data_IF_965140244621
#
_entry.id   IF_965140244621
#
_cell.length_a   1.000
_cell.length_b   1.000
_cell.length_c   1.000
_cell.angle_alpha   90.00
_cell.angle_beta   90.00
_cell.angle_gamma   90.00
#
_symmetry.space_group_name_H-M   'P 1'
#
loop_
_entity.id
_entity.type
_entity.pdbx_description
1 polymer ?
#
# COMPACT_ATOMS: atom_id res chain seq x y z
N UNK A 1 1.73 20.08 -0.63
CA UNK A 1 1.26 17.99 -0.56
C UNK A 1 1.27 17.15 -2.02
N UNK A 2 1.57 17.93 -3.18
CA UNK A 2 1.63 17.60 -4.31
C UNK A 2 2.98 17.20 -4.77
N UNK A 3 4.41 17.99 -3.98
CA UNK A 3 5.53 17.61 -4.25
C UNK A 3 5.66 17.16 -3.69
N UNK A 4 5.33 16.42 -2.53
CA UNK A 4 6.21 15.73 -1.06
C UNK A 4 4.91 14.12 -1.84
N UNK A 5 3.95 14.11 -2.34
CA UNK A 5 3.64 12.45 -3.33
C UNK A 5 4.43 12.47 -4.74
N UNK A 6 5.12 13.27 -5.47
CA UNK A 6 5.83 13.48 -6.47
C UNK A 6 7.02 12.94 -6.05
N UNK A 7 7.52 13.46 -4.80
CA UNK A 7 8.89 12.78 -4.46
C UNK A 7 9.02 11.33 -3.63
N UNK A 8 8.06 11.09 -3.34
CA UNK A 8 7.59 9.64 -2.73
C UNK A 8 7.62 8.56 -4.24
N UNK A 9 7.21 9.09 -5.04
CA UNK A 9 6.92 8.30 -5.71
C UNK A 9 8.09 8.82 -7.19
N UNK A 10 9.21 8.79 -6.93
CA UNK A 10 10.12 9.39 -7.66
C UNK A 10 11.41 8.46 -7.24
N UNK A 11 10.77 8.37 -4.98
CA UNK A 11 11.97 7.52 -4.35
C UNK A 11 11.43 5.65 -4.97
N UNK A 12 10.45 5.60 -5.14
CA UNK A 12 9.45 4.06 -5.13
C UNK A 12 10.11 3.54 -6.56
N UNK A 13 10.32 4.34 -7.73
CA UNK A 13 10.83 4.38 -8.84
C UNK A 13 12.25 3.75 -8.97
N UNK A 14 12.95 4.60 -8.43
CA UNK A 14 14.45 4.44 -8.04
C UNK A 14 15.06 3.20 -7.27
N UNK A 15 13.77 3.13 -5.93
CA UNK A 15 14.37 1.43 -5.34
C UNK A 15 14.13 0.53 -6.33
N UNK A 16 12.78 0.52 -7.24
CA UNK A 16 12.52 -0.81 -8.06
C UNK A 16 13.61 -1.21 -8.69
N UNK A 17 14.43 -0.13 -9.39
CA UNK A 17 15.54 -0.02 -10.27
C UNK A 17 16.83 -1.03 -9.46
N UNK A 18 16.95 -0.58 -8.28
CA UNK A 18 17.93 -1.45 -7.24
C UNK A 18 17.46 -2.06 -5.83
N UNK A 19 15.85 -2.65 -6.63
CA UNK A 19 15.65 -3.96 -5.48
C UNK A 19 16.07 -5.02 -5.99
N UNK A 20 16.21 -5.97 -4.44
CA UNK A 20 16.12 -6.94 -4.82
C UNK A 20 16.07 -7.83 -6.14
N UNK A 21 16.90 -8.62 -6.65
CA UNK A 21 16.13 -9.50 -7.56
C UNK A 21 16.70 -8.98 -8.59
N UNK A 22 17.15 -7.69 -9.15
CA UNK A 22 17.37 -6.87 -10.18
C UNK A 22 19.02 -6.98 -10.66
N UNK A 23 18.90 -6.97 -11.91
CA UNK A 23 20.56 -7.30 -12.11
C UNK A 23 21.62 -6.15 -11.41
N UNK A 24 20.76 -5.12 -11.67
CA UNK A 24 21.36 -3.88 -10.98
C UNK A 24 22.17 -4.19 -8.96
N UNK A 25 20.88 -4.36 -9.10
CA UNK A 25 21.13 -4.96 -7.60
C UNK A 25 22.02 -5.91 -6.82
N UNK A 26 22.34 -6.94 -8.08
CA UNK A 26 22.81 -8.08 -7.42
C UNK A 26 24.25 -7.93 -7.88
N UNK A 27 24.63 -6.96 -9.27
CA UNK A 27 25.92 -5.75 -9.13
C UNK A 27 26.49 -5.27 -8.46
N UNK A 28 25.35 -4.71 -7.53
CA UNK A 28 25.79 -3.91 -6.84
C UNK A 28 26.40 -3.91 -5.32
N UNK A 29 25.48 -5.39 -5.09
CA UNK A 29 25.42 -6.48 -3.89
C UNK A 29 27.14 -7.47 -3.98
N UNK A 30 27.48 -7.11 -5.39
CA UNK A 30 28.88 -8.21 -5.44
C UNK A 30 30.02 -6.97 -4.84
N UNK A 31 29.70 -6.14 -5.52
CA UNK A 31 30.78 -4.70 -5.23
C UNK A 31 30.89 -4.23 -4.00
N UNK A 32 29.57 -4.50 -2.98
CA UNK A 32 29.67 -4.24 -1.73
C UNK A 32 30.37 -5.28 -1.28
N UNK A 33 30.27 -6.61 -1.70
CA UNK A 33 30.43 -7.62 -0.65
C UNK A 33 32.18 -7.97 -0.66
N UNK A 34 32.41 -7.64 -2.26
CA UNK A 34 33.89 -7.47 -2.58
C UNK A 34 34.97 -6.77 -1.47
N UNK A 35 33.78 -5.92 -0.92
CA UNK A 35 34.40 -4.68 0.07
C UNK A 35 35.24 -3.72 -0.72
N UNK A 36 34.49 -3.55 -2.52
CA UNK A 36 35.35 -2.53 -3.37
C UNK A 36 34.51 -0.84 -3.13
N UNK A 37 34.58 0.02 -3.36
CA UNK A 37 33.92 0.94 -3.77
C UNK A 37 33.83 1.32 -4.54
N UNK A 38 32.72 2.13 -5.11
CA UNK A 38 31.87 2.06 -6.60
C UNK A 38 31.22 3.63 -6.57
N UNK A 39 31.37 4.29 -7.83
CA UNK A 39 30.40 5.25 -8.10
C UNK A 39 30.00 5.01 -9.53
N UNK A 40 28.62 4.93 -9.41
CA UNK A 40 27.87 4.33 -11.16
C UNK A 40 26.51 5.52 -10.75
N UNK A 41 26.70 5.70 -12.45
CA UNK A 41 25.81 6.93 -12.83
C UNK A 41 24.81 6.19 -13.76
N UNK A 42 23.45 6.30 -13.98
CA UNK A 42 22.69 5.85 -14.79
C UNK A 42 22.03 7.13 -15.10
N UNK A 43 22.15 6.72 -16.43
CA UNK A 43 22.35 7.86 -17.89
C UNK A 43 23.81 8.66 -18.73
N UNK A 44 23.63 8.86 -19.74
CA UNK A 44 24.41 9.70 -20.21
C UNK A 44 24.26 11.01 -21.06
N UNK A 45 23.69 11.42 -20.51
CA UNK A 45 23.07 12.84 -21.64
C UNK A 45 24.25 13.90 -21.43
N UNK A 46 23.91 14.70 -22.05
CA UNK A 46 24.44 16.22 -22.29
C UNK A 46 25.29 16.68 -20.60
N UNK A 47 24.86 17.05 -20.00
CA UNK A 47 25.24 16.96 -18.88
C UNK A 47 26.15 16.20 -18.21
N UNK A 48 25.77 15.16 -17.98
CA UNK A 48 27.04 13.86 -17.60
C UNK A 48 28.00 13.94 -18.24
N UNK A 49 28.32 14.39 -19.88
CA UNK A 49 29.27 14.81 -20.69
C UNK A 49 29.90 15.63 -20.56
N UNK A 50 29.34 16.50 -19.94
CA UNK A 50 30.51 17.84 -19.83
C UNK A 50 30.86 18.05 -18.70
N UNK A 51 30.93 17.04 -17.74
CA UNK A 51 31.73 16.58 -16.50
C UNK A 51 32.28 15.60 -16.52
N UNK A 52 32.31 14.40 -16.98
CA UNK A 52 33.21 13.13 -17.83
C UNK A 52 34.73 13.86 -17.71
N UNK A 53 35.26 13.08 -17.17
CA UNK A 53 36.78 13.53 -17.65
C UNK A 53 37.58 11.75 -17.16
N UNK A 54 38.16 11.76 -19.50
CA UNK A 54 38.87 10.26 -19.12
C UNK A 54 37.55 8.88 -19.08
N UNK A 55 38.25 7.91 -19.09
CA UNK A 55 37.91 6.59 -18.80
C UNK A 55 38.18 5.59 -19.84
N UNK A 56 37.77 4.87 -19.70
CA UNK A 56 37.26 3.75 -21.20
C UNK A 56 36.19 3.36 -21.99
N UNK A 57 36.08 3.68 -23.06
CA UNK A 57 34.65 3.47 -23.85
C UNK A 57 34.63 2.12 -23.56
N UNK A 58 33.70 1.25 -22.99
CA UNK A 58 33.83 0.00 -23.11
C UNK A 58 32.10 -0.43 -24.01
N UNK A 59 31.15 0.40 -24.43
CA UNK A 59 30.16 -0.04 -24.64
C UNK A 59 29.71 -1.36 -25.09
N UNK A 60 29.61 -2.32 -23.51
CA UNK A 60 29.42 -3.35 -23.21
C UNK A 60 27.88 -3.69 -22.97
N UNK A 61 27.21 -4.60 -23.24
CA UNK A 61 26.21 -5.18 -22.17
C UNK A 61 26.16 -5.20 -20.84
N UNK A 62 25.26 -4.36 -20.39
CA UNK A 62 25.17 -4.71 -18.66
C UNK A 62 24.79 -6.52 -18.11
N UNK A 63 25.86 -6.70 -17.44
CA UNK A 63 25.79 -7.58 -16.71
C UNK A 63 26.08 -7.81 -15.43
N UNK A 64 25.66 -8.20 -14.09
CA UNK A 64 26.09 -8.17 -12.53
C UNK A 64 27.43 -8.61 -12.40
N UNK A 65 28.25 -9.26 -12.92
CA UNK A 65 29.84 -9.85 -12.92
C UNK A 65 30.32 -8.78 -14.47
N UNK A 66 30.14 -8.74 -14.92
CA UNK A 66 30.67 -7.11 -15.74
C UNK A 66 30.72 -5.79 -15.21
N UNK A 67 29.82 -5.47 -14.17
CA UNK A 67 29.68 -4.18 -13.45
C UNK A 67 30.73 -4.84 -12.35
N UNK A 68 30.57 -5.69 -11.64
CA UNK A 68 31.39 -6.12 -10.56
C UNK A 68 33.12 -6.02 -11.28
N UNK A 69 33.43 -6.74 -12.20
CA UNK A 69 34.96 -6.55 -12.46
C UNK A 69 35.37 -5.04 -12.85
N UNK A 70 34.26 -4.48 -13.59
CA UNK A 70 34.43 -2.90 -13.86
C UNK A 70 34.78 -1.96 -12.92
N UNK A 71 33.87 -2.43 -11.55
CA UNK A 71 33.98 -1.41 -10.50
C UNK A 71 35.42 -1.50 -9.18
N UNK A 72 36.13 -2.81 -10.04
CA UNK A 72 37.42 -2.52 -9.18
C UNK A 72 38.13 -1.61 -9.88
N UNK A 73 38.29 -1.08 -11.26
CA UNK A 73 38.88 -0.05 -11.41
C UNK A 73 38.41 1.46 -10.61
N UNK A 74 39.37 2.63 -10.10
CA UNK A 74 38.96 3.37 -9.80
C UNK A 74 38.56 4.32 -10.28
N UNK A 75 37.79 5.23 -9.55
CA UNK A 75 36.89 6.11 -10.51
C UNK A 75 35.35 5.88 -10.79
N UNK A 76 34.23 5.99 -11.64
CA UNK A 76 32.94 6.06 -11.94
C UNK A 76 32.66 4.98 -12.81
N UNK A 77 31.71 4.75 -12.95
CA UNK A 77 30.88 3.82 -14.10
C UNK A 77 29.82 4.17 -14.35
N UNK A 78 29.65 4.51 -15.81
CA UNK A 78 28.55 5.24 -16.54
C UNK A 78 27.42 4.48 -17.49
N UNK A 79 26.33 4.10 -16.88
CA UNK A 79 25.49 2.78 -17.74
C UNK A 79 24.75 4.13 -18.43
N UNK A 80 23.70 3.39 -19.52
CA UNK A 80 22.87 4.59 -20.27
C UNK A 80 21.77 3.97 -19.17
N UNK A 81 20.58 5.04 -20.03
CA UNK A 81 19.42 5.46 -18.78
C UNK A 81 18.40 4.47 -18.39
N UNK A 82 18.93 2.85 -19.44
CA UNK A 82 17.89 1.81 -18.68
C UNK A 82 19.17 1.19 -18.23
N UNK A 83 20.13 1.26 -18.04
CA UNK A 83 20.93 0.64 -16.75
C UNK A 83 21.13 -1.19 -17.91
N UNK A 84 20.91 -0.68 -19.08
CA UNK A 84 21.40 -2.22 -19.68
C UNK A 84 22.89 -2.41 -20.63
N UNK A 85 23.37 -1.56 -20.72
CA UNK A 85 24.75 -1.03 -21.14
C UNK A 85 25.79 -0.41 -20.58
N UNK A 86 27.09 -0.92 -20.33
CA UNK A 86 28.22 -0.02 -19.60
C UNK A 86 28.88 0.89 -20.90
N UNK A 87 28.72 1.71 -20.12
CA UNK A 87 29.37 2.89 -21.48
C UNK A 87 30.65 3.20 -21.38
N UNK A 88 30.73 3.64 -20.38
CA UNK A 88 32.02 4.04 -19.67
C UNK A 88 32.83 3.50 -18.47
N UNK A 89 33.91 2.77 -18.36
CA UNK A 89 34.53 2.31 -17.09
C UNK A 89 36.12 3.80 -16.40
N UNK A 90 35.99 3.72 -15.05
CA UNK A 90 37.59 4.21 -14.95
C UNK A 90 37.22 6.28 -15.48
N UNK A 91 36.24 5.88 -15.09
CA UNK A 91 35.83 7.71 -15.76
C UNK A 91 35.77 8.59 -14.55
N UNK A 92 36.34 9.75 -14.44
CA UNK A 92 36.66 11.13 -13.66
C UNK A 92 35.49 12.00 -13.61
N UNK A 93 34.69 11.94 -12.45
CA UNK A 93 33.41 13.03 -12.69
C UNK A 93 33.96 14.29 -11.83
N UNK A 94 34.35 15.65 -12.68
CA UNK A 94 33.72 16.73 -12.36
C UNK A 94 32.99 17.52 -12.33
N UNK A 95 32.25 17.14 -11.59
CA UNK A 95 31.07 18.19 -10.94
C UNK A 95 31.32 19.85 -10.36
N UNK A 96 30.34 21.08 -10.78
CA UNK A 96 30.43 21.82 -10.25
C UNK A 96 31.16 21.99 -8.66
N UNK A 97 31.86 22.52 -8.19
CA UNK A 97 31.99 22.71 -6.82
C UNK A 97 31.19 23.91 -5.88
N UNK A 98 30.79 24.75 -6.51
CA UNK A 98 30.14 25.67 -6.01
C UNK A 98 28.79 24.68 -5.64
N UNK A 99 28.89 23.95 -5.64
CA UNK A 99 27.40 22.92 -5.64
C UNK A 99 27.38 22.87 -3.56
N UNK A 100 26.81 22.95 -3.11
CA UNK A 100 26.30 22.37 -1.61
C UNK A 100 26.24 21.16 -1.40
N UNK A 101 27.14 20.77 -0.43
CA UNK A 101 26.89 18.84 -0.37
C UNK A 101 26.95 19.23 1.09
N UNK A 102 26.74 17.71 2.30
CA UNK A 102 26.08 17.36 2.83
C UNK A 102 27.15 16.37 3.80
N UNK A 103 27.81 15.41 2.45
CA UNK A 103 28.37 14.48 2.68
C UNK A 103 30.04 14.79 2.95
N UNK A 104 30.45 13.80 3.77
CA UNK A 104 32.07 13.97 4.27
C UNK A 104 33.12 13.16 3.35
N UNK A 105 32.88 12.40 2.71
CA UNK A 105 33.79 11.41 1.62
C UNK A 105 33.56 11.93 0.02
N UNK A 106 35.23 12.15 -0.33
CA UNK A 106 34.96 12.70 -1.81
C UNK A 106 34.24 11.91 -2.99
N UNK A 107 33.67 10.40 -2.29
CA UNK A 107 32.88 9.52 -3.91
C UNK A 107 31.76 9.89 -3.27
N UNK A 108 31.04 10.50 -1.98
CA UNK A 108 29.45 10.92 -1.52
C UNK A 108 29.43 12.48 -2.10
N UNK A 109 30.41 13.27 -2.22
CA UNK A 109 29.71 14.57 -2.28
C UNK A 109 30.09 14.55 -3.92
N UNK A 110 31.31 14.02 -4.52
CA UNK A 110 30.80 13.64 -6.55
C UNK A 110 29.00 13.22 -6.37
N UNK A 111 28.93 12.51 -5.60
CA UNK A 111 27.85 11.69 -5.80
C UNK A 111 26.63 12.26 -6.04
N UNK A 112 26.74 13.27 -4.77
CA UNK A 112 25.33 13.85 -4.53
C UNK A 112 25.79 15.29 -5.65
N UNK A 113 26.38 15.87 -5.78
CA UNK A 113 27.00 16.96 -6.58
C UNK A 113 26.22 17.05 -8.31
N UNK A 114 27.09 15.48 -8.60
CA UNK A 114 26.89 14.95 -10.14
C UNK A 114 25.03 14.95 -9.78
N UNK A 115 24.50 14.37 -9.28
CA UNK A 115 22.98 14.24 -8.82
C UNK A 115 22.34 15.34 -8.92
N UNK A 116 22.86 16.31 -8.08
CA UNK A 116 22.12 17.57 -8.10
C UNK A 116 22.07 18.14 -9.52
N UNK A 117 23.36 18.87 -10.15
CA UNK A 117 23.84 18.70 -11.16
C UNK A 117 23.12 18.72 -12.26
N UNK A 118 22.59 17.07 -12.74
CA UNK A 118 22.41 16.38 -13.38
C UNK A 118 21.08 15.80 -13.59
N UNK A 119 20.47 15.85 -12.51
CA UNK A 119 19.29 14.95 -12.02
C UNK A 119 19.33 13.49 -12.58
N UNK A 120 20.51 12.83 -12.99
CA UNK A 120 20.53 11.70 -12.71
C UNK A 120 20.67 11.15 -11.65
N UNK A 121 20.17 9.59 -12.22
CA UNK A 121 20.36 8.69 -10.32
C UNK A 121 22.17 8.35 -10.37
N UNK A 122 22.89 8.97 -9.49
CA UNK A 122 24.18 8.04 -8.56
C UNK A 122 23.90 7.28 -7.83
N UNK A 123 24.69 6.43 -7.87
CA UNK A 123 24.78 5.00 -6.61
C UNK A 123 25.99 5.18 -6.07
N UNK A 124 26.61 5.52 -4.90
CA UNK A 124 27.54 5.40 -4.09
C UNK A 124 28.02 4.20 -3.19
N UNK A 125 28.53 4.01 -3.32
CA UNK A 125 29.05 2.73 -2.71
C UNK A 125 30.20 2.67 -1.61
N UNK A 126 30.19 2.49 -0.42
CA UNK A 126 31.33 2.58 0.83
C UNK A 126 31.16 1.49 0.79
N UNK A 127 32.38 1.06 0.87
CA UNK A 127 33.69 0.06 0.99
C UNK A 127 33.80 -0.26 2.58
N UNK A 128 33.90 1.39 3.37
CA UNK A 128 34.41 1.70 4.77
C UNK A 128 32.92 1.42 5.61
N UNK A 129 32.11 1.60 5.24
CA UNK A 129 30.60 2.11 5.97
C UNK A 129 30.12 0.24 5.73
N UNK A 130 30.36 0.02 4.73
CA UNK A 130 29.12 -0.98 4.04
C UNK A 130 28.04 -0.79 3.64
N UNK A 131 27.82 0.82 3.17
CA UNK A 131 26.66 1.27 2.71
C UNK A 131 26.54 1.55 1.34
N UNK A 132 25.04 1.47 0.43
CA UNK A 132 24.87 1.55 -0.62
C UNK A 132 23.78 3.34 -0.37
N UNK A 133 24.46 4.51 -1.06
CA UNK A 133 23.61 5.06 -0.50
C UNK A 133 22.97 5.75 -2.32
N UNK A 134 22.02 5.98 -2.73
CA UNK A 134 21.34 6.70 -3.90
C UNK A 134 20.82 8.17 -4.27
N UNK A 135 21.44 8.93 -4.85
CA UNK A 135 21.44 10.50 -5.21
C UNK A 135 20.64 10.70 -6.46
N UNK A 136 19.62 11.64 -6.32
CA UNK A 136 19.08 11.99 -7.66
C UNK A 136 18.26 13.02 -7.13
N UNK A 137 18.89 14.19 -8.08
CA UNK A 137 18.52 15.77 -7.79
C UNK A 137 19.00 16.30 -6.15
N UNK A 138 18.11 16.64 -5.76
CA UNK A 138 18.26 16.87 -4.43
C UNK A 138 18.01 15.57 -3.16
N UNK A 139 17.38 13.97 -3.98
CA UNK A 139 17.12 13.11 -3.18
C UNK A 139 18.37 12.38 -2.71
N UNK A 140 18.39 11.89 -1.41
CA UNK A 140 19.61 11.38 -0.75
C UNK A 140 18.33 9.88 -0.23
N UNK A 141 18.94 8.87 -0.36
CA UNK A 141 18.05 7.60 0.19
C UNK A 141 19.56 6.29 0.35
N UNK A 142 19.44 6.11 1.36
CA UNK A 142 20.52 4.94 1.60
C UNK A 142 19.80 3.77 2.01
N UNK A 143 20.41 2.80 1.19
CA UNK A 143 19.31 1.27 0.86
C UNK A 143 20.07 0.93 2.30
N UNK A 144 18.84 0.15 3.06
CA UNK A 144 19.24 -0.74 4.54
C UNK A 144 19.17 -2.07 3.97
N UNK A 145 19.69 -2.60 4.97
CA UNK A 145 20.03 -3.83 4.92
C UNK A 145 18.51 -5.15 4.49
N UNK A 146 19.12 -5.84 3.75
CA UNK A 146 17.31 -6.89 3.36
C UNK A 146 16.75 -7.54 5.07
N UNK A 147 18.01 -7.49 5.46
CA UNK A 147 17.09 -8.35 7.28
C UNK A 147 16.34 -7.12 8.05
N UNK A 148 17.18 -5.99 7.86
CA UNK A 148 15.91 -5.21 8.91
C UNK A 148 15.07 -4.81 8.13
N UNK A 149 14.78 -4.63 6.66
CA UNK A 149 13.61 -4.48 6.01
C UNK A 149 12.88 -5.61 5.94
N UNK A 150 13.28 -6.92 6.15
CA UNK A 150 12.53 -8.17 6.49
C UNK A 150 11.80 -7.92 8.00
N UNK A 151 12.71 -7.90 9.02
CA UNK A 151 12.13 -7.86 10.16
C UNK A 151 11.25 -6.47 10.69
N UNK A 152 11.18 -5.64 9.98
CA UNK A 152 10.36 -4.97 10.28
C UNK A 152 8.90 -5.07 9.42
N UNK A 153 9.07 -5.52 7.91
CA UNK A 153 7.82 -6.41 7.61
C UNK A 153 7.36 -7.21 8.33
N UNK A 154 7.58 -8.22 8.87
CA UNK A 154 7.15 -8.77 9.73
C UNK A 154 6.81 -8.84 10.99
N UNK A 155 7.21 -7.75 11.67
CA UNK A 155 6.38 -6.60 13.29
C UNK A 155 5.44 -6.11 12.32
N UNK A 156 5.43 -5.63 11.01
CA UNK A 156 4.19 -4.71 10.60
C UNK A 156 2.85 -6.10 10.20
N UNK A 157 3.39 -6.92 9.50
CA UNK A 157 2.30 -8.21 9.43
C UNK A 157 1.90 -8.60 10.35
N UNK A 158 2.49 -8.85 11.97
CA UNK A 158 1.74 -9.13 12.89
C UNK A 158 1.20 -7.90 13.62
N UNK A 159 1.35 -6.77 13.24
CA UNK A 159 0.54 -5.81 13.87
C UNK A 159 -0.36 -5.82 12.77
N UNK A 160 -0.74 -5.84 11.69
CA UNK A 160 -1.48 -6.53 10.89
C UNK A 160 -2.82 -7.04 11.00
N UNK A 161 -2.42 -8.79 11.46
CA UNK A 161 -3.05 -9.04 12.25
C UNK A 161 -4.22 -9.20 13.59
N UNK A 162 -3.14 -8.30 14.12
CA UNK A 162 -3.58 -7.84 15.63
C UNK A 162 -5.30 -6.67 14.47
N UNK A 163 -5.18 -6.07 14.13
CA UNK A 163 -5.64 -5.16 13.83
C UNK A 163 -6.92 -5.64 12.95
N UNK A 164 -6.59 -6.68 12.20
CA UNK A 164 -7.75 -7.85 11.55
C UNK A 164 -8.61 -8.24 12.63
N UNK A 165 -7.91 -8.44 13.91
CA UNK A 165 -8.61 -9.70 14.72
C UNK A 165 -9.80 -8.18 15.78
N UNK A 166 -9.42 -7.35 15.50
CA UNK A 166 -10.36 -6.09 16.26
C UNK A 166 -10.85 -5.70 15.38
N UNK A 167 -10.86 -5.63 14.03
CA UNK A 167 -11.60 -5.56 12.82
C UNK A 167 -12.97 -6.93 12.92
N UNK A 168 -12.29 -7.68 12.76
CA UNK A 168 -13.39 -8.88 12.95
C UNK A 168 -14.19 -8.94 14.17
N UNK A 169 -13.69 -8.51 15.06
CA UNK A 169 -14.42 -8.72 16.61
C UNK A 169 -15.65 -7.41 16.42
N UNK A 170 -14.57 -6.41 15.86
CA UNK A 170 -15.67 -5.32 15.89
C UNK A 170 -17.05 -5.70 14.43
N UNK A 171 -16.88 -6.00 13.95
CA UNK A 171 -17.98 -6.14 12.77
C UNK A 171 -19.33 -7.58 13.38
N UNK A 172 -18.69 -7.90 13.86
CA UNK A 172 -19.34 -9.52 14.74
C UNK A 172 -19.92 -8.74 15.73
N UNK A 173 -19.48 -7.69 16.32
CA UNK A 173 -20.18 -7.22 17.49
C UNK A 173 -21.51 -6.68 16.92
N UNK A 174 -21.11 -5.32 15.96
CA UNK A 174 -21.65 -4.75 15.25
C UNK A 174 -22.91 -5.65 14.11
N UNK A 175 -22.69 -6.44 13.81
CA UNK A 175 -23.43 -7.68 13.53
C UNK A 175 -24.64 -7.56 14.46
N UNK A 176 -24.30 -8.30 15.55
CA UNK A 176 -25.11 -8.65 16.76
C UNK A 176 -26.18 -7.09 16.88
N UNK A 177 -25.42 -6.06 17.05
CA UNK A 177 -26.27 -4.66 17.32
C UNK A 177 -27.00 -4.47 16.08
N UNK A 178 -27.02 -5.09 15.13
CA UNK A 178 -27.55 -4.83 14.06
C UNK A 178 -28.91 -5.54 13.82
N UNK A 179 -28.71 -6.55 14.54
CA UNK A 179 -29.99 -7.30 14.35
C UNK A 179 -31.02 -6.72 15.83
N UNK A 180 -30.59 -6.51 16.78
CA UNK A 180 -31.29 -6.08 18.14
C UNK A 180 -31.06 -4.98 17.50
N UNK A 181 -31.28 -4.26 16.68
CA UNK A 181 -31.70 -2.69 16.76
C UNK A 181 -31.30 -1.28 17.29
N UNK A 182 -30.14 -1.37 17.94
CA UNK A 182 -29.25 -0.64 18.82
C UNK A 182 -28.70 -0.29 18.88
N UNK A 183 -27.77 -0.10 16.81
CA UNK A 183 -26.90 0.56 16.34
C UNK A 183 -26.48 2.13 16.66
N UNK A 184 -25.78 2.63 17.04
CA UNK A 184 -25.32 4.23 17.26
C UNK A 184 -23.92 3.93 16.22
N UNK A 185 -23.88 5.14 16.22
CA UNK A 185 -22.88 6.45 15.02
C UNK A 185 -21.50 5.72 15.81
N UNK A 186 -21.32 5.57 17.19
CA UNK A 186 -20.69 5.21 18.02
C UNK A 186 -19.77 4.08 17.24
N UNK A 187 -20.74 2.98 17.42
CA UNK A 187 -20.44 1.72 16.88
C UNK A 187 -19.73 1.53 15.09
N UNK A 188 -20.77 2.40 14.50
CA UNK A 188 -20.28 2.56 13.04
C UNK A 188 -18.87 3.10 13.35
N UNK A 189 -18.39 4.01 13.94
CA UNK A 189 -17.38 4.68 13.54
C UNK A 189 -16.11 3.98 14.27
N UNK A 190 -16.29 3.25 15.37
CA UNK A 190 -15.34 2.36 15.93
C UNK A 190 -14.76 0.83 14.61
N UNK A 191 -15.80 1.07 14.12
CA UNK A 191 -15.51 -0.39 13.29
C UNK A 191 -14.72 -0.01 11.99
N UNK A 192 -15.12 1.46 11.82
CA UNK A 192 -14.70 1.81 10.59
C UNK A 192 -12.73 2.46 10.76
N UNK A 193 -12.68 3.13 12.49
CA UNK A 193 -10.95 3.51 12.77
C UNK A 193 -10.47 1.78 12.56
N UNK A 194 -10.91 0.64 12.55
CA UNK A 194 -10.57 -0.52 12.60
C UNK A 194 -9.93 -0.84 11.18
N UNK A 195 -11.07 -0.52 10.20
CA UNK A 195 -10.92 -0.70 8.91
C UNK A 195 -9.44 0.27 8.41
N UNK A 196 -9.43 1.81 8.73
CA UNK A 196 -8.38 2.62 8.63
C UNK A 196 -7.15 2.40 9.09
N UNK A 197 -7.14 1.78 9.73
CA UNK A 197 -5.67 1.17 10.73
C UNK A 197 -4.90 -0.03 9.87
N UNK A 198 -6.09 -0.60 9.52
CA UNK A 198 -5.65 -2.18 8.67
C UNK A 198 -4.76 -1.59 7.43
N UNK A 199 -5.83 -0.43 6.56
CA UNK A 199 -5.65 0.07 5.04
C UNK A 199 -4.06 0.94 5.66
N UNK A 200 -3.81 1.61 6.65
CA UNK A 200 -2.78 2.16 6.72
C UNK A 200 -1.40 1.11 6.83
N UNK A 201 -1.68 0.26 7.74
CA UNK A 201 -0.26 -0.40 8.29
C UNK A 201 -0.41 -1.35 6.61
N UNK A 202 -1.21 -1.80 5.78
CA UNK A 202 -1.08 -2.45 4.68
C UNK A 202 0.30 -1.41 3.72
N UNK A 203 -0.37 -0.36 3.81
CA UNK A 203 0.05 1.05 2.91
C UNK A 203 1.99 0.61 3.26
N UNK A 204 2.26 0.73 4.94
CA UNK A 204 3.54 0.98 5.02
C UNK A 204 4.11 -0.65 4.48
N UNK A 205 3.44 -1.98 4.64
CA UNK A 205 4.06 -3.04 4.33
C UNK A 205 4.49 -2.94 2.92
N UNK A 206 3.31 -2.32 2.53
CA UNK A 206 3.89 -1.91 0.83
C UNK A 206 4.84 -1.69 0.22
N UNK A 207 5.34 -0.81 1.32
CA UNK A 207 6.65 0.08 0.90
C UNK A 207 7.56 -0.89 0.94
N UNK A 208 7.62 -1.92 2.60
CA UNK A 208 9.05 -2.41 2.87
C UNK A 208 9.07 -3.26 1.59
N UNK A 209 7.81 -3.62 0.93
CA UNK A 209 7.53 -5.36 -0.42
C UNK A 209 8.32 -4.32 -1.33
N UNK A 210 7.99 -3.02 -1.94
CA UNK A 210 8.88 -2.02 -2.96
C UNK A 210 10.15 -2.22 -2.36
N UNK A 211 10.85 -2.14 -1.38
CA UNK A 211 11.93 -2.03 -0.87
C UNK A 211 13.00 -3.29 -1.11
N UNK A 212 11.73 -4.57 -1.09
CA UNK A 212 12.29 -6.42 -0.97
C UNK A 212 12.20 -6.59 -1.77
N UNK A 213 11.57 -6.16 -3.34
CA UNK A 213 11.67 -7.08 -4.58
C UNK A 213 11.36 -8.17 -4.73
N UNK A 214 12.18 -8.84 -5.01
CA UNK A 214 11.80 -10.74 -5.22
C UNK A 214 11.60 -11.20 -3.27
N UNK A 215 12.42 -10.74 -2.66
CA UNK A 215 12.44 -11.14 -1.44
C UNK A 215 11.52 -11.19 -0.45
N UNK A 216 10.32 -9.85 -1.31
CA UNK A 216 9.45 -9.64 -0.59
C UNK A 216 8.23 -10.39 -0.78
N UNK A 217 8.55 -11.55 -1.46
CA UNK A 217 7.48 -12.57 -2.25
C UNK A 217 6.35 -13.35 -1.17
N UNK A 218 7.19 -13.53 -0.45
CA UNK A 218 6.39 -14.00 0.89
C UNK A 218 5.45 -13.18 1.85
N UNK A 219 5.95 -12.01 1.97
CA UNK A 219 5.41 -10.84 2.75
C UNK A 219 4.16 -10.35 1.84
N UNK A 220 4.35 -10.58 0.78
CA UNK A 220 3.27 -10.26 -0.69
C UNK A 220 1.77 -11.31 -0.45
N UNK A 221 2.37 -12.42 -0.05
CA UNK A 221 1.36 -13.55 -0.04
C UNK A 221 0.88 -13.12 1.11
N UNK A 222 1.25 -13.24 2.12
CA UNK A 222 0.66 -12.95 3.69
C UNK A 222 0.09 -12.09 3.67
N UNK A 223 0.40 -10.93 3.07
CA UNK A 223 -0.74 -9.27 2.91
C UNK A 223 -1.70 -9.64 2.62
N UNK A 224 -1.92 -10.07 1.23
CA UNK A 224 -2.72 -10.62 0.70
C UNK A 224 -3.59 -11.25 1.10
N UNK A 225 -3.45 -12.50 1.92
CA UNK A 225 -4.61 -13.05 2.56
C UNK A 225 -5.28 -12.55 3.64
N UNK A 226 -4.27 -11.60 4.34
CA UNK A 226 -5.00 -11.43 5.56
C UNK A 226 -5.59 -10.66 5.29
N UNK A 227 -5.72 -9.83 3.82
CA UNK A 227 -6.76 -8.63 3.25
C UNK A 227 -7.55 -9.34 2.64
N UNK A 228 -7.59 -10.37 2.40
CA UNK A 228 -8.81 -11.35 1.75
C UNK A 228 -10.26 -10.82 2.17
N UNK A 229 -11.12 -10.55 1.47
CA UNK A 229 -12.60 -9.76 1.66
C UNK A 229 -12.79 -8.35 2.72
N UNK A 230 -11.66 -8.20 3.13
CA UNK A 230 -11.88 -7.23 4.21
C UNK A 230 -12.06 -5.34 3.41
N UNK A 231 -11.65 -5.74 1.96
CA UNK A 231 -12.21 -4.01 1.25
C UNK A 231 -13.15 -4.48 0.70
N UNK A 232 -14.36 -5.41 0.14
CA UNK A 232 -15.26 -6.15 0.55
C UNK A 232 -16.55 -5.39 1.08
N UNK A 233 -15.67 -6.57 2.24
CA UNK A 233 -16.82 -6.01 3.57
C UNK A 233 -17.05 -4.64 3.99
N UNK A 234 -15.55 -4.10 3.76
CA UNK A 234 -15.63 -2.66 4.33
C UNK A 234 -16.39 -1.35 3.51
N UNK A 235 -16.51 -1.69 2.22
CA UNK A 235 -17.03 -0.75 1.21
C UNK A 235 -18.77 -1.35 1.66
N UNK A 236 -19.25 -2.28 1.88
CA UNK A 236 -20.81 -3.15 2.02
C UNK A 236 -21.26 -2.21 3.29
N UNK A 237 -19.95 -2.22 4.46
CA UNK A 237 -20.62 -1.56 5.87
C UNK A 237 -20.50 -0.17 5.70
N UNK A 238 -19.62 0.85 4.61
CA UNK A 238 -19.72 2.00 4.06
C UNK A 238 -21.36 2.26 3.03
N UNK A 239 -21.80 1.12 2.35
CA UNK A 239 -22.97 1.24 1.54
C UNK A 239 -24.00 1.20 2.56
N UNK A 240 -23.93 0.57 3.77
CA UNK A 240 -25.50 0.46 4.36
C UNK A 240 -25.27 1.65 5.75
N UNK A 241 -24.39 2.51 6.12
CA UNK A 241 -24.33 3.49 6.73
C UNK A 241 -24.51 4.50 6.21
N UNK A 242 -23.45 5.30 4.51
CA UNK A 242 -23.38 6.37 4.67
C UNK A 242 -24.98 7.13 4.01
N UNK A 243 -25.04 8.18 4.41
CA UNK A 243 -26.45 9.17 4.75
C UNK A 243 -27.11 9.09 2.96
N UNK A 244 -26.40 9.22 1.80
CA UNK A 244 -26.76 9.50 0.24
C UNK A 244 -26.69 7.90 -0.01
N UNK A 245 -27.53 7.70 -0.88
CA UNK A 245 -28.02 6.31 -1.37
C UNK A 245 -26.78 6.16 -2.58
N UNK A 246 -26.86 7.13 -3.46
CA UNK A 246 -26.50 7.07 -4.76
C UNK A 246 -25.07 7.39 -5.18
N UNK A 247 -24.36 7.32 -4.22
CA UNK A 247 -22.74 7.71 -4.22
C UNK A 247 -22.20 6.09 -4.45
N UNK A 248 -21.13 6.09 -5.03
CA UNK A 248 -19.96 4.90 -5.23
C UNK A 248 -19.24 4.44 -3.95
N UNK A 249 -19.90 3.36 -3.11
CA UNK A 249 -18.90 3.41 -1.84
C UNK A 249 -17.76 2.76 -2.13
N UNK A 250 -17.25 2.42 -3.33
CA UNK A 250 -16.10 2.20 -3.42
C UNK A 250 -14.87 3.29 -3.75
N UNK A 251 -15.79 4.73 -4.01
CA UNK A 251 -14.91 5.95 -4.17
C UNK A 251 -14.98 6.26 -2.35
N UNK A 252 -15.49 6.00 -2.22
CA UNK A 252 -15.27 6.60 -0.33
C UNK A 252 -14.53 5.97 -0.11
N UNK A 253 -14.56 4.50 0.06
CA UNK A 253 -13.73 3.94 0.33
C UNK A 253 -11.82 4.34 0.09
N UNK A 254 -11.83 4.36 -0.87
CA UNK A 254 -10.59 4.90 -1.99
C UNK A 254 -10.46 6.45 -0.85
N UNK A 255 -11.03 7.21 -0.63
CA UNK A 255 -11.18 8.47 -0.08
C UNK A 255 -10.81 8.26 0.86
N UNK A 256 -11.48 7.13 2.01
CA UNK A 256 -10.45 6.49 3.36
C UNK A 256 -9.28 6.27 3.24
N UNK A 257 -9.01 5.25 2.21
CA UNK A 257 -7.15 4.73 1.68
C UNK A 257 -6.64 6.24 1.63
N UNK A 258 -6.92 7.10 0.65
CA UNK A 258 -6.44 8.37 1.21
C UNK A 258 -6.10 8.92 1.90
N UNK A 259 -7.00 8.94 2.82
CA UNK A 259 -7.05 10.39 4.25
C UNK A 259 -6.10 9.32 5.30
N UNK A 260 -6.24 7.80 4.85
CA UNK A 260 -5.82 7.16 6.01
C UNK A 260 -3.66 7.48 5.79
N UNK A 261 -3.47 7.47 4.59
CA UNK A 261 -2.17 7.94 4.53
C UNK A 261 -1.48 9.03 4.44
N UNK A 262 -2.45 10.50 5.25
CA UNK A 262 -2.17 11.68 4.59
C UNK A 262 -2.27 11.97 6.75
N UNK A 263 -2.92 11.76 7.30
CA UNK A 263 -3.33 11.70 8.56
C UNK A 263 -3.92 11.00 10.09
N UNK A 264 -3.46 10.82 11.09
CA UNK A 264 -4.94 10.39 11.82
C UNK A 264 -6.35 10.70 11.64
N UNK A 265 -7.02 9.90 11.14
CA UNK A 265 -8.46 10.38 11.50
C UNK A 265 -9.17 10.31 12.93
N UNK A 266 -9.98 11.28 13.07
CA UNK A 266 -10.38 11.62 13.93
C UNK A 266 -12.14 11.13 13.48
N UNK A 267 -12.70 10.88 14.48
CA UNK A 267 -14.23 10.65 14.90
C UNK A 267 -15.15 11.45 13.65
N UNK A 268 -15.07 12.69 13.90
CA UNK A 268 -15.55 13.75 12.62
C UNK A 268 -15.45 13.47 11.23
N UNK A 269 -14.16 12.89 11.54
CA UNK A 269 -13.93 12.95 9.97
C UNK A 269 -14.67 11.76 9.14
N UNK A 270 -14.25 10.12 9.97
CA UNK A 270 -15.37 8.91 10.08
C UNK A 270 -17.09 9.84 9.19
N UNK A 271 -17.04 10.09 10.47
CA UNK A 271 -19.09 11.23 10.41
C UNK A 271 -18.81 11.61 8.83
N UNK A 272 -18.20 12.68 8.46
CA UNK A 272 -18.53 13.06 7.19
C UNK A 272 -17.64 12.39 6.27
N UNK A 273 -17.51 11.53 6.17
CA UNK A 273 -16.92 10.36 5.35
C UNK A 273 -18.27 9.68 4.44
N UNK A 274 -18.76 9.58 5.72
CA UNK A 274 -20.25 9.33 6.08
C UNK A 274 -21.62 9.64 5.26
N UNK A 275 -20.99 10.95 5.55
CA UNK A 275 -22.03 12.05 4.21
C UNK A 275 -22.80 12.77 5.57
N UNK A 276 -22.34 11.99 7.12
CA UNK A 276 -23.06 12.94 7.92
C UNK A 276 -22.47 14.73 8.31
N UNK A 277 -22.90 15.53 8.84
CA UNK A 277 -22.28 16.91 9.38
C UNK A 277 -21.75 16.60 10.58
N UNK A 278 -20.27 16.88 10.80
CA UNK A 278 -19.34 16.83 11.49
C UNK A 278 -19.48 16.73 12.82
N UNK A 279 -20.66 17.30 13.39
CA UNK A 279 -21.08 17.27 14.61
C UNK A 279 -22.00 16.40 15.10
N UNK A 280 -22.56 15.78 14.05
CA UNK A 280 -23.88 14.44 14.50
C UNK A 280 -22.85 13.74 15.59
N UNK A 281 -23.92 13.50 16.59
CA UNK A 281 -23.81 12.45 18.43
C UNK A 281 -23.49 11.46 17.91
N UNK A 282 -22.28 10.62 18.62
CA UNK A 282 -21.82 9.37 18.56
C UNK A 282 -23.09 8.57 18.57
N UNK A 283 -23.84 9.15 19.83
CA UNK A 283 -24.95 8.30 20.43
C UNK A 283 -25.74 8.28 19.48
N UNK A 284 -26.50 9.07 18.28
CA UNK A 284 -27.06 8.95 17.08
C UNK A 284 -27.44 7.89 16.81
N UNK A 285 -28.97 7.44 17.07
CA UNK A 285 -29.15 5.88 16.43
C UNK A 285 -29.39 5.73 14.84
N UNK A 286 -28.73 5.01 14.75
CA UNK A 286 -28.59 4.22 13.18
C UNK A 286 -28.59 2.91 12.95
N UNK A 287 -29.29 2.84 11.49
CA UNK A 287 -30.44 1.76 11.36
C UNK A 287 -29.38 1.42 9.77
N UNK A 288 -29.06 0.19 9.68
CA UNK A 288 -27.84 -0.24 8.57
C UNK A 288 -29.25 -0.80 7.16
N UNK A 289 -28.43 -0.60 6.39
CA UNK A 289 -29.88 -1.00 4.85
C UNK A 289 -29.80 -1.97 4.98
N UNK A 290 -28.54 -3.10 4.99
CA UNK A 290 -28.46 -4.46 4.77
C UNK A 290 -27.81 -5.13 4.09
N UNK A 291 -27.10 -4.17 3.21
CA UNK A 291 -25.87 -4.89 2.07
C UNK A 291 -25.22 -5.89 2.42
N UNK A 292 -24.50 -5.46 3.62
CA UNK A 292 -23.59 -6.05 4.49
C UNK A 292 -24.23 -7.39 4.83
N UNK A 293 -25.03 -7.50 5.14
CA UNK A 293 -25.40 -8.88 6.02
C UNK A 293 -26.21 -9.86 5.07
N UNK A 294 -27.09 -9.09 4.26
CA UNK A 294 -27.59 -10.21 2.80
C UNK A 294 -26.70 -10.61 1.62
N UNK A 295 -25.39 -9.95 1.68
CA UNK A 295 -24.27 -10.53 1.09
C UNK A 295 -23.67 -11.79 1.21
N UNK A 296 -23.87 -11.89 2.56
CA UNK A 296 -23.30 -13.66 3.17
C UNK A 296 -24.49 -14.39 3.27
N UNK A 297 -25.61 -14.38 2.65
CA UNK A 297 -26.21 -15.41 2.29
C UNK A 297 -25.87 -16.01 0.67
N UNK A 298 -25.71 -17.46 0.87
CA UNK A 298 -24.78 -18.08 0.08
C UNK A 298 -25.66 -18.37 -1.50
N UNK A 299 -25.11 -18.13 -2.49
CA UNK A 299 -25.99 -18.27 -3.77
C UNK A 299 -27.22 -17.18 -3.65
N UNK A 300 -27.13 -16.35 -3.28
CA UNK A 300 -28.29 -14.64 -3.67
C UNK A 300 -27.15 -13.30 -4.55
N UNK A 301 -27.79 -13.52 -5.44
CA UNK A 301 -27.03 -12.41 -6.84
C UNK A 301 -26.72 -11.31 -6.18
N UNK A 302 -25.55 -10.50 -7.12
CA UNK A 302 -26.19 -9.21 -6.09
C UNK A 302 -27.40 -8.02 -6.58
N UNK A 303 -27.51 -8.01 -8.16
CA UNK A 303 -29.04 -7.84 -7.96
C UNK A 303 -30.43 -8.11 -6.99
N UNK A 304 -29.83 -9.14 -6.68
CA UNK A 304 -30.95 -9.61 -5.93
C UNK A 304 -31.24 -8.97 -4.52
N UNK A 305 -29.96 -8.80 -4.02
CA UNK A 305 -29.56 -7.79 -2.98
C UNK A 305 -29.98 -6.37 -3.27
N UNK A 306 -29.55 -5.58 -4.20
CA UNK A 306 -30.18 -4.88 -4.52
C UNK A 306 -31.47 -4.67 -4.04
N UNK A 307 -32.43 -5.12 -5.66
CA UNK A 307 -33.86 -5.55 -5.46
C UNK A 307 -34.83 -5.53 -3.89
N UNK A 308 -34.29 -6.21 -3.00
CA UNK A 308 -34.43 -6.75 -1.78
C UNK A 308 -34.21 -5.24 -0.84
N UNK A 309 -33.25 -4.72 -0.67
CA UNK A 309 -33.00 -3.76 -0.18
C UNK A 309 -33.53 -2.27 -0.74
N UNK A 310 -33.86 -1.97 -2.09
CA UNK A 310 -34.63 -1.09 -2.58
C UNK A 310 -36.21 -1.54 -2.14
N UNK A 311 -37.02 -3.03 -1.93
CA UNK A 311 -38.31 -3.31 -1.43
C UNK A 311 -38.24 -2.58 -0.19
N UNK A 312 -37.20 -3.26 0.97
CA UNK A 312 -37.66 -3.13 2.04
C UNK A 312 -36.66 -1.94 3.05
N UNK A 313 -35.85 -1.63 2.16
CA UNK A 313 -35.01 -0.39 3.22
C UNK A 313 -34.36 -0.30 4.06
N UNK A 314 -34.41 -1.33 5.20
CA UNK A 314 -33.65 -1.82 6.11
C UNK A 314 -33.31 -3.07 6.25
N UNK A 315 -32.50 -3.72 6.88
CA UNK A 315 -31.87 -4.94 7.61
C UNK A 315 -33.30 -5.69 8.17
N UNK A 316 -33.94 -4.71 8.74
CA UNK A 316 -34.64 -5.52 9.32
C UNK A 316 -36.20 -5.14 9.08
N UNK A 317 -36.65 -4.50 7.84
CA UNK A 317 -37.36 -5.04 6.85
C UNK A 317 -37.13 -5.88 6.17
N UNK A 318 -36.32 -6.29 5.47
CA UNK A 318 -35.82 -7.91 5.04
C UNK A 318 -35.84 -9.09 6.02
N UNK A 319 -35.40 -8.75 7.15
CA UNK A 319 -35.65 -10.21 8.32
C UNK A 319 -36.69 -9.98 8.51
N UNK A 320 -38.17 -9.23 8.99
CA UNK A 320 -38.87 -9.46 9.08
C UNK A 320 -40.32 -9.97 8.07
N UNK A 321 -40.06 -9.78 6.72
CA UNK A 321 -40.49 -9.94 5.41
C UNK A 321 -41.11 -11.19 5.45
N UNK A 322 -42.11 -11.95 5.27
CA UNK A 322 -42.40 -13.43 4.87
C UNK A 322 -42.40 -13.71 3.97
N UNK A 323 -42.53 -14.99 3.60
CA UNK A 323 -42.13 -15.57 2.32
C UNK A 323 -42.66 -15.04 1.14
N UNK A 324 -44.25 -14.49 0.98
CA UNK A 324 -44.73 -13.80 -0.01
C UNK A 324 -44.35 -13.07 -0.04
N UNK A 325 -43.80 -11.78 0.53
CA UNK A 325 -43.03 -10.49 0.79
C UNK A 325 -42.28 -10.55 -0.29
N UNK A 326 -41.27 -11.45 0.30
CA UNK A 326 -39.78 -11.59 -0.39
C UNK A 326 -39.91 -12.66 -1.56
N UNK A 327 -40.89 -12.93 -1.98
CA UNK A 327 -41.46 -14.08 -3.47
C UNK A 327 -41.67 -12.72 -4.35
N UNK A 328 -42.31 -11.69 -3.90
CA UNK A 328 -42.84 -10.68 -4.78
C UNK A 328 -41.84 -9.68 -5.56
N UNK A 329 -40.50 -9.40 -4.35
CA UNK A 329 -39.35 -9.19 -4.97
C UNK A 329 -39.12 -9.13 -6.89
N UNK A 330 -39.02 -8.79 -7.10
CA UNK A 330 -38.42 -8.81 -8.54
C UNK A 330 -36.88 -10.07 -8.57
N UNK A 331 -37.26 -10.99 -9.24
CA UNK A 331 -35.78 -12.16 -9.36
C UNK A 331 -35.94 -12.88 -8.31
N UNK A 332 -36.65 -13.01 -6.90
CA UNK A 332 -37.42 -13.45 -6.37
C UNK A 332 -38.38 -14.97 -6.81
N UNK A 333 -38.10 -16.13 -6.62
CA UNK A 333 -38.89 -16.71 -6.49
C UNK A 333 -39.24 -17.52 -5.38
N UNK A 334 -40.40 -18.52 -4.94
CA UNK A 334 -40.42 -18.82 -3.37
C UNK A 334 -38.84 -19.36 -3.39
N UNK A 335 -38.79 -20.31 -3.73
CA UNK A 335 -37.17 -21.16 -3.45
C UNK A 335 -36.28 -20.36 -3.19
N UNK A 336 -36.04 -18.89 -3.79
CA UNK A 336 -34.83 -18.09 -3.18
C UNK A 336 -35.42 -17.14 -2.04
N UNK A 337 -37.02 -17.39 -1.88
CA UNK A 337 -37.34 -16.25 -0.62
C UNK A 337 -37.40 -17.24 0.93
N UNK A 338 -36.94 -18.76 0.66
CA UNK A 338 -37.24 -19.64 1.74
C UNK A 338 -35.48 -19.36 2.31
N UNK A 339 -34.78 -19.72 1.10
CA UNK A 339 -33.42 -19.57 1.34
C UNK A 339 -32.73 -18.08 1.96
N UNK A 340 -33.26 -16.84 1.56
CA UNK A 340 -33.11 -15.91 2.04
C UNK A 340 -32.95 -15.56 3.60
N UNK A 341 -34.28 -16.08 4.04
CA UNK A 341 -34.77 -16.18 5.45
C UNK A 341 -34.18 -17.30 6.24
N UNK A 342 -33.85 -18.40 5.77
CA UNK A 342 -33.10 -19.15 6.35
C UNK A 342 -31.90 -18.89 6.82
N UNK A 343 -30.97 -18.66 5.04
CA UNK A 343 -29.80 -17.75 5.49
C UNK A 343 -29.67 -16.53 6.31
N UNK A 344 -30.76 -15.57 6.75
CA UNK A 344 -30.63 -14.92 7.33
C UNK A 344 -31.09 -15.21 9.09
N UNK A 345 -31.77 -16.20 9.20
CA UNK A 345 -31.72 -16.96 10.29
C UNK A 345 -30.21 -17.74 11.01
N UNK A 346 -29.92 -18.23 9.95
CA UNK A 346 -28.52 -18.82 10.52
C UNK A 346 -27.45 -18.26 10.38
N UNK A 347 -27.28 -16.65 9.98
CA UNK A 347 -25.98 -15.64 10.59
C UNK A 347 -26.83 -14.92 11.75
N UNK A 348 -27.65 -14.74 11.96
CA UNK A 348 -28.19 -14.59 13.30
C UNK A 348 -27.57 -15.45 14.67
N UNK A 349 -27.95 -16.79 14.00
CA UNK A 349 -27.86 -17.49 14.87
C UNK A 349 -25.95 -17.99 15.38
N UNK A 350 -25.38 -17.70 14.35
CA UNK A 350 -24.18 -17.68 14.30
C UNK A 350 -23.56 -16.17 15.06
N UNK A 351 -23.76 -15.33 14.89
CA UNK A 351 -23.94 -14.30 15.25
C UNK A 351 -23.88 -14.02 16.98
N UNK A 352 -24.94 -14.52 17.49
CA UNK A 352 -25.21 -14.70 18.56
C UNK A 352 -24.30 -15.99 19.61
N UNK A 353 -24.33 -16.84 18.95
CA UNK A 353 -22.96 -18.07 19.04
C UNK A 353 -21.46 -17.14 19.57
N UNK A 354 -20.98 -16.20 18.59
CA UNK A 354 -19.68 -15.86 18.34
C UNK A 354 -19.57 -14.91 20.04
N UNK A 355 -20.88 -14.35 20.51
CA UNK A 355 -20.64 -13.70 21.44
C UNK A 355 -20.49 -14.31 23.05
N UNK A 356 -21.01 -15.59 23.18
CA UNK A 356 -20.76 -16.59 24.46
C UNK A 356 -19.10 -17.53 24.02
N UNK A 357 -18.24 -16.75 23.48
CA UNK A 357 -16.93 -17.70 23.19
C UNK A 357 -16.18 -16.37 23.13
#
# INVERSE_FOLDING_TARGET
MEENKQRVKSIINILQLVAPGTPLREGIDNVLRAQTGGLIVLGYNEQIKSIVDGGFHINCAFSPASLYELAKMDGALILNETGSKILIANAQLVPDSSIDSIETGMRHRTAERVAKQTGSLVVAISQRRNVITLYQGNLRYTLKDIGVILTKANQAIQTLEKYKAVWNDGITNLGILEFEEVVTMSEVVHVLHSVEMVLRIKNEILSYIHELGTEGRLIRLQLTELLADLEAEAALLIKDYHQEKTQDHHQILKKLQDLANTQLLEDSDLVKLLGYPGQTSLEESVTPRGYRITSKISRVPPLIIENLINRFKTLQGVCRATINELDDVEGIGEVRAKKIREGLKRIQEHLYMSRHN
#
